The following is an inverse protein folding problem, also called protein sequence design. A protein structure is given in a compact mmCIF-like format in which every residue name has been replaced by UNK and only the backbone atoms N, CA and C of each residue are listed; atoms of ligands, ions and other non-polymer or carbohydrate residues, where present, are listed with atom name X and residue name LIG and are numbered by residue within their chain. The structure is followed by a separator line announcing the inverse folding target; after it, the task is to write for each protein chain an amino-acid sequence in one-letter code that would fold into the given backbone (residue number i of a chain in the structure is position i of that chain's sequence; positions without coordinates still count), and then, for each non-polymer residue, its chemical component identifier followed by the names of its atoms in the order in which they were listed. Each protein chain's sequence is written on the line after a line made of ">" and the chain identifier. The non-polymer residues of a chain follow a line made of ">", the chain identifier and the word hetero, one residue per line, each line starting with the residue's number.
data_IF_342263597824
#
_entry.id   IF_342263597824
#
_cell.length_a   1.000
_cell.length_b   1.000
_cell.length_c   1.000
_cell.angle_alpha   90.00
_cell.angle_beta   90.00
_cell.angle_gamma   90.00
#
_symmetry.space_group_name_H-M   'P 1'
#
loop_
_entity.id
_entity.type
_entity.pdbx_description
1 polymer ?
#
# COMPACT_ATOMS: atom_id res chain seq x y z
N UNK A 1 -14.45 7.22 -6.01
CA UNK A 1 -13.60 7.81 -6.62
C UNK A 1 -13.81 8.44 -7.96
N UNK A 2 -13.78 9.58 -7.82
CA UNK A 2 -14.35 10.58 -8.90
C UNK A 2 -13.29 10.22 -10.09
N UNK A 3 -13.99 10.58 -11.56
CA UNK A 3 -12.91 10.26 -12.50
C UNK A 3 -11.67 11.07 -12.71
N UNK A 4 -11.52 12.32 -12.36
CA UNK A 4 -10.60 12.92 -12.50
C UNK A 4 -9.44 12.41 -11.15
N UNK A 5 -9.70 11.67 -10.20
CA UNK A 5 -8.77 11.23 -9.14
C UNK A 5 -8.08 10.03 -9.78
N UNK A 6 -8.74 9.02 -10.76
CA UNK A 6 -8.60 8.17 -11.75
C UNK A 6 -7.41 8.68 -12.72
N UNK A 7 -7.79 9.86 -13.15
CA UNK A 7 -6.47 10.43 -14.26
C UNK A 7 -5.79 10.70 -13.08
N UNK A 8 -5.65 11.39 -12.24
CA UNK A 8 -4.37 11.93 -10.97
C UNK A 8 -3.21 10.93 -10.89
N UNK A 9 -4.59 9.70 -10.41
CA UNK A 9 -3.52 7.92 -10.33
C UNK A 9 -2.55 7.60 -11.65
N UNK A 10 -3.32 7.64 -12.52
CA UNK A 10 -2.65 7.17 -13.76
C UNK A 10 -1.80 8.26 -14.18
N UNK A 11 -1.84 9.43 -14.27
CA UNK A 11 -0.67 10.54 -14.09
C UNK A 11 0.56 10.25 -13.35
N UNK A 12 0.13 9.74 -12.05
CA UNK A 12 1.87 9.61 -10.96
C UNK A 12 2.37 8.10 -11.83
N UNK A 13 1.52 6.70 -12.50
CA UNK A 13 1.99 5.99 -12.64
C UNK A 13 2.82 6.01 -14.00
N UNK A 14 2.63 7.06 -15.22
CA UNK A 14 3.24 7.53 -16.27
C UNK A 14 3.87 8.23 -16.11
N UNK A 15 4.57 9.04 -15.28
CA UNK A 15 5.60 9.68 -14.02
C UNK A 15 6.37 8.72 -13.83
N UNK A 16 6.23 7.91 -13.01
CA UNK A 16 7.05 6.73 -12.61
C UNK A 16 7.73 5.99 -13.64
N UNK A 17 6.74 5.57 -14.60
CA UNK A 17 7.77 4.57 -15.90
C UNK A 17 8.53 5.88 -16.76
N UNK A 18 7.96 7.09 -17.02
CA UNK A 18 9.32 7.64 -17.71
C UNK A 18 10.27 8.05 -17.30
N UNK A 19 10.13 8.17 -15.49
CA UNK A 19 11.37 8.32 -14.86
C UNK A 19 12.09 6.72 -14.56
N UNK A 20 11.94 5.79 -14.70
CA UNK A 20 12.38 4.77 -14.98
C UNK A 20 13.17 4.73 -16.38
N UNK A 21 12.35 4.60 -17.44
CA UNK A 21 13.39 5.65 -18.69
C UNK A 21 14.28 6.36 -18.81
N UNK A 22 14.31 7.50 -18.19
CA UNK A 22 15.08 8.35 -17.62
C UNK A 22 16.45 7.86 -16.93
N UNK A 23 16.31 7.36 -16.09
CA UNK A 23 17.16 6.25 -15.41
C UNK A 23 18.07 5.27 -16.22
N UNK A 24 17.29 4.18 -16.63
CA UNK A 24 18.03 3.67 -18.05
C UNK A 24 18.81 4.71 -18.59
N UNK A 25 17.89 5.53 -19.52
CA UNK A 25 19.28 6.17 -20.60
C UNK A 25 20.17 7.02 -20.12
N UNK A 26 20.31 7.36 -18.66
CA UNK A 26 21.40 7.83 -18.14
C UNK A 26 22.13 7.22 -17.49
N UNK A 27 21.56 5.62 -17.19
CA UNK A 27 22.78 4.52 -17.01
C UNK A 27 23.73 4.22 -18.42
N UNK A 28 22.80 4.01 -19.64
CA UNK A 28 23.31 3.80 -20.76
C UNK A 28 24.44 4.91 -21.46
N UNK A 29 24.41 6.08 -21.28
CA UNK A 29 24.88 7.38 -21.22
C UNK A 29 26.23 7.29 -20.74
N UNK A 30 25.85 6.61 -19.57
CA UNK A 30 27.24 6.55 -18.42
C UNK A 30 27.94 4.82 -18.71
N UNK A 31 27.46 4.41 -20.05
CA UNK A 31 28.49 3.40 -19.44
C UNK A 31 28.14 2.46 -18.51
N UNK A 32 27.23 1.88 -17.90
CA UNK A 32 27.16 1.21 -16.68
C UNK A 32 26.10 -0.07 -17.19
N UNK A 33 26.46 -1.08 -17.77
CA UNK A 33 25.82 -2.57 -18.24
C UNK A 33 25.08 -2.71 -17.13
N UNK A 34 25.97 -3.32 -16.19
CA UNK A 34 25.48 -3.91 -14.77
C UNK A 34 24.53 -3.51 -14.24
N UNK A 35 24.64 -2.15 -13.38
CA UNK A 35 23.66 -1.10 -13.42
C UNK A 35 22.41 -1.04 -13.99
N UNK A 36 22.40 -1.22 -15.33
CA UNK A 36 21.22 -1.01 -15.71
C UNK A 36 20.28 -2.54 -15.72
N UNK A 37 20.68 -3.70 -15.84
CA UNK A 37 20.35 -5.01 -15.71
C UNK A 37 19.55 -4.78 -14.24
N UNK A 38 20.96 -4.57 -13.10
CA UNK A 38 20.06 -4.48 -11.91
C UNK A 38 18.55 -3.59 -11.50
N UNK A 39 18.82 -2.36 -11.80
CA UNK A 39 18.10 -1.53 -12.10
C UNK A 39 16.80 -2.17 -13.13
N UNK A 40 16.39 -2.30 -14.37
CA UNK A 40 15.35 -2.73 -14.95
C UNK A 40 14.84 -4.19 -14.17
N UNK A 41 15.54 -5.07 -13.39
CA UNK A 41 15.02 -6.57 -12.41
C UNK A 41 14.09 -5.44 -11.27
N UNK A 42 14.83 -4.12 -10.99
CA UNK A 42 14.03 -4.14 -9.70
C UNK A 42 13.09 -3.25 -10.16
N UNK A 43 12.48 -2.62 -11.13
CA UNK A 43 11.93 -1.89 -12.05
C UNK A 43 10.75 -3.03 -12.32
N UNK A 44 11.07 -3.94 -12.69
CA UNK A 44 9.86 -4.98 -13.16
C UNK A 44 9.29 -6.07 -12.06
N UNK A 45 10.45 -5.89 -11.01
CA UNK A 45 9.52 -6.56 -9.47
C UNK A 45 8.79 -5.51 -8.70
N UNK A 46 8.64 -4.21 -8.83
CA UNK A 46 7.87 -3.19 -8.47
C UNK A 46 6.47 -2.96 -9.36
N UNK A 47 6.38 -3.17 -10.90
CA UNK A 47 5.81 -2.97 -11.55
C UNK A 47 5.06 -4.38 -11.71
N UNK A 48 5.57 -5.43 -11.25
CA UNK A 48 4.90 -6.85 -11.12
C UNK A 48 4.20 -6.90 -9.90
N UNK A 49 4.50 -6.19 -8.85
CA UNK A 49 3.79 -6.19 -7.20
C UNK A 49 2.77 -5.25 -7.69
N UNK A 50 2.60 -4.09 -8.23
CA UNK A 50 1.17 -3.50 -8.71
C UNK A 50 0.33 -4.05 -9.36
N UNK A 51 0.49 -4.75 -10.11
CA UNK A 51 0.11 -5.48 -11.26
C UNK A 51 -0.67 -7.01 -10.36
N UNK A 52 -0.05 -7.54 -9.40
CA UNK A 52 -0.53 -8.41 -8.57
C UNK A 52 -1.73 -7.44 -7.30
N UNK A 53 -1.12 -6.41 -7.05
CA UNK A 53 -2.57 -5.58 -5.97
C UNK A 53 -3.45 -5.54 -7.01
N UNK A 54 -3.70 -5.01 -8.51
CA UNK A 54 -4.22 -4.80 -9.34
C UNK A 54 -5.52 -6.41 -9.92
N UNK A 55 -4.47 -7.42 -9.36
CA UNK A 55 -5.39 -8.67 -9.49
C UNK A 55 -6.05 -9.61 -8.11
N UNK A 56 -5.78 -8.97 -7.34
CA UNK A 56 -6.36 -9.35 -5.58
C UNK A 56 -7.55 -9.93 -5.76
N UNK A 57 -8.51 -9.60 -6.41
CA UNK A 57 -9.90 -9.66 -6.39
C UNK A 57 -10.71 -8.27 -4.97
N UNK A 58 -9.83 -7.39 -5.05
CA UNK A 58 -10.43 -6.66 -4.01
C UNK A 58 -10.28 -5.48 -4.85
N UNK A 59 -10.74 -4.85 -5.97
CA UNK A 59 -10.76 -3.93 -6.85
C UNK A 59 -10.75 -2.70 -5.92
N UNK A 60 -11.73 -2.45 -5.20
CA UNK A 60 -11.92 -1.20 -4.53
C UNK A 60 -10.70 -1.01 -3.06
N UNK A 61 -9.87 -1.96 -2.53
CA UNK A 61 -8.69 -1.87 -1.74
C UNK A 61 -7.38 -1.74 -2.36
N UNK A 62 -7.92 -2.05 -3.94
CA UNK A 62 -6.05 -2.25 -4.57
C UNK A 62 -6.32 -0.72 -5.26
N UNK A 63 -7.43 -0.25 -5.24
CA UNK A 63 -7.27 1.20 -6.13
C UNK A 63 -6.85 2.11 -4.93
N UNK A 64 -7.46 1.62 -3.75
CA UNK A 64 -7.31 2.77 -2.24
C UNK A 64 -5.59 2.74 -2.17
N UNK A 65 -5.26 1.38 -2.43
CA UNK A 65 -3.40 1.31 -1.89
C UNK A 65 -2.89 1.54 -3.00
N UNK A 66 -3.18 2.06 -4.44
CA UNK A 66 -2.76 2.72 -5.47
C UNK A 66 -2.67 4.17 -5.44
N UNK A 67 -3.65 4.31 -4.78
CA UNK A 67 -3.91 6.28 -4.49
C UNK A 67 -3.08 6.32 -3.37
N UNK A 68 -3.06 5.91 -1.93
CA UNK A 68 -2.44 5.67 -1.07
C UNK A 68 -0.75 5.84 -0.86
N UNK A 69 -0.29 4.61 -2.44
CA UNK A 69 0.83 4.76 -2.64
C UNK A 69 1.57 6.12 -3.57
N UNK A 70 0.54 6.56 -4.01
CA UNK A 70 0.79 7.75 -5.21
C UNK A 70 0.83 8.82 -4.09
N UNK A 71 0.29 9.09 -3.12
CA UNK A 71 -0.35 10.42 -2.17
C UNK A 71 0.88 10.40 -1.52
N UNK A 72 1.58 9.39 -0.53
CA UNK A 72 2.36 9.37 0.81
C UNK A 72 3.78 9.74 0.10
N UNK A 73 4.07 9.62 -0.78
CA UNK A 73 5.25 10.71 -1.74
C UNK A 73 5.25 11.55 -1.18
N UNK A 74 4.61 12.56 -1.41
CA UNK A 74 4.55 13.66 -0.62
C UNK A 74 5.13 14.12 0.40
N UNK A 75 4.47 12.92 1.36
CA UNK A 75 5.35 13.04 2.97
C UNK A 75 6.69 12.35 3.04
N UNK A 76 7.35 11.84 2.02
CA UNK A 76 8.35 11.25 1.79
C UNK A 76 8.36 9.85 2.65
N UNK A 77 7.04 9.01 1.92
CA UNK A 77 6.89 7.81 2.38
C UNK A 77 6.88 6.72 1.20
N UNK A 78 7.58 5.87 1.35
CA UNK A 78 8.14 4.55 0.07
C UNK A 78 6.88 3.43 0.42
N UNK A 79 5.62 3.50 -0.17
CA UNK A 79 4.89 2.87 -0.44
C UNK A 79 4.66 1.42 -0.93
N UNK A 80 4.91 0.52 -0.54
CA UNK A 80 5.10 -1.10 -1.68
C UNK A 80 3.70 -2.11 -1.06
N UNK A 81 2.63 -1.80 -1.66
CA UNK A 81 1.47 -2.82 -1.88
C UNK A 81 1.72 -4.24 -2.23
N UNK A 82 1.82 -5.22 -1.63
CA UNK A 82 1.09 -6.82 -2.10
C UNK A 82 0.27 -7.51 -2.53
N UNK A 83 -0.42 -7.75 -2.81
CA UNK A 83 -1.99 -8.49 -2.00
C UNK A 83 -1.73 -10.06 -2.93
N UNK A 84 -2.41 -10.68 -2.17
CA UNK A 84 -2.81 -12.37 -2.74
C UNK A 84 -3.76 -12.02 -3.20
N UNK A 85 -4.33 -12.98 -3.84
CA UNK A 85 -5.97 -13.40 -4.10
C UNK A 85 -6.78 -13.53 -2.74
N UNK A 86 -7.98 -12.46 -2.76
CA UNK A 86 -8.88 -12.62 -2.02
C UNK A 86 -9.92 -13.65 -2.06
N UNK A 87 -10.72 -14.22 -1.09
CA UNK A 87 -12.12 -15.06 -1.30
C UNK A 87 -12.63 -13.89 -1.27
N UNK A 88 -13.66 -13.88 -2.71
CA UNK A 88 -14.90 -13.35 -2.87
C UNK A 88 -15.83 -12.66 -2.11
N UNK A 89 -15.98 -13.18 -0.39
CA UNK A 89 -16.83 -12.89 0.09
C UNK A 89 -15.80 -11.61 1.44
N UNK A 90 -15.13 -11.33 1.11
CA UNK A 90 -14.13 -10.22 1.75
C UNK A 90 -15.03 -8.78 1.84
N UNK A 91 -15.01 -8.35 2.74
CA UNK A 91 -15.83 -6.79 2.71
C UNK A 91 -14.58 -5.65 2.96
N UNK A 92 -13.96 -5.18 1.86
CA UNK A 92 -13.34 -4.14 1.84
C UNK A 92 -12.84 -3.15 2.60
N UNK A 93 -14.20 -2.50 3.75
CA UNK A 93 -14.22 -1.52 4.45
C UNK A 93 -13.49 -0.19 4.03
N UNK A 94 -13.36 -0.07 2.97
CA UNK A 94 -12.84 1.49 2.57
C UNK A 94 -13.03 2.61 2.96
N UNK A 95 -13.73 2.69 3.96
CA UNK A 95 -13.86 4.18 4.68
C UNK A 95 -12.88 3.77 6.27
N UNK A 96 -13.32 2.59 6.92
CA UNK A 96 -11.69 2.57 7.84
C UNK A 96 -10.48 2.72 7.22
N UNK A 97 -9.99 1.94 6.13
CA UNK A 97 -8.87 1.65 5.57
C UNK A 97 -8.21 3.32 5.00
N UNK A 98 -8.86 3.86 4.70
CA UNK A 98 -8.70 5.12 4.22
C UNK A 98 -8.38 6.28 5.70
N UNK A 99 -9.11 6.55 6.69
CA UNK A 99 -9.13 6.78 8.25
C UNK A 99 -8.05 6.18 8.38
N UNK A 100 -7.37 4.66 8.47
CA UNK A 100 -5.76 4.54 8.74
C UNK A 100 -5.06 4.97 7.88
N UNK A 101 -5.13 4.67 6.73
CA UNK A 101 -3.80 5.57 6.01
C UNK A 101 -3.98 6.25 6.97
N UNK A 102 -4.69 7.85 6.71
CA UNK A 102 -4.18 8.90 7.33
C UNK A 102 -3.89 8.89 8.24
N UNK A 103 -4.09 8.67 9.58
CA UNK A 103 -3.39 8.07 10.50
C UNK A 103 -2.00 7.86 10.63
N UNK A 104 -1.85 6.34 9.60
CA UNK A 104 -0.74 6.19 9.65
C UNK A 104 0.57 7.33 8.92
N UNK A 105 0.04 8.20 8.45
CA UNK A 105 0.79 9.20 7.69
C UNK A 105 0.81 10.36 8.61
N UNK A 106 0.05 10.82 9.57
CA UNK A 106 0.20 11.90 10.73
C UNK A 106 1.30 11.36 11.74
N UNK A 107 1.55 9.96 11.41
CA UNK A 107 2.49 9.05 12.42
C UNK A 107 3.64 9.00 12.30
N UNK A 108 3.45 9.04 10.80
CA UNK A 108 4.86 8.94 10.02
C UNK A 108 5.88 10.38 10.07
N UNK A 109 5.15 11.25 10.17
CA UNK A 109 5.55 13.16 9.49
C UNK A 109 6.93 13.44 10.61
N UNK A 110 6.88 12.76 11.98
CA UNK A 110 7.45 13.13 13.18
C UNK A 110 8.95 12.36 12.82
N UNK A 111 9.70 11.55 12.07
CA UNK A 111 10.76 10.58 12.10
C UNK A 111 11.68 11.19 11.38
N UNK A 112 12.97 11.75 11.31
CA UNK A 112 13.62 12.19 10.18
C UNK A 112 14.17 11.59 9.54
N UNK A 113 14.03 9.82 8.62
CA UNK A 113 14.25 9.13 7.83
C UNK A 113 13.33 8.52 7.00
N UNK A 114 14.11 8.33 5.30
CA UNK A 114 13.46 8.11 4.64
C UNK A 114 12.24 6.99 4.49
N UNK A 115 11.09 6.75 4.72
CA UNK A 115 10.16 6.36 5.61
C UNK A 115 9.48 4.66 4.12
N UNK A 116 9.82 3.52 4.75
CA UNK A 116 9.52 2.67 3.99
C UNK A 116 8.05 1.88 4.43
N UNK A 117 7.44 1.65 4.24
CA UNK A 117 6.01 0.73 4.06
C UNK A 117 5.53 0.06 3.33
N UNK A 118 5.51 -1.32 4.03
CA UNK A 118 5.33 -2.61 3.22
C UNK A 118 3.37 -2.92 3.29
N UNK A 119 3.04 -3.47 2.70
CA UNK A 119 1.59 -3.42 3.07
C UNK A 119 1.22 -5.07 2.00
N UNK A 120 1.30 -6.43 3.20
CA UNK A 120 0.73 -7.36 2.62
C UNK A 120 -0.78 -7.77 2.50
N UNK A 121 -1.38 -8.57 2.05
CA UNK A 121 -2.76 -8.78 1.68
C UNK A 121 -2.36 -10.36 1.95
N UNK A 122 -3.24 -11.33 2.68
CA UNK A 122 -3.70 -12.64 2.75
C UNK A 122 -4.46 -12.93 2.96
N UNK A 123 -5.40 -14.08 2.75
CA UNK A 123 -6.36 -14.39 2.94
C UNK A 123 -6.26 -15.20 4.30
N UNK A 124 -7.47 -15.49 5.26
CA UNK A 124 -7.43 -15.61 6.60
C UNK A 124 -8.80 -16.64 6.96
N UNK A 125 -8.93 -17.62 7.98
CA UNK A 125 -9.82 -17.94 7.90
C UNK A 125 -11.30 -17.29 8.44
N UNK A 126 -10.78 -15.90 9.13
CA UNK A 126 -12.05 -14.85 9.78
C UNK A 126 -12.21 -14.07 8.22
N UNK A 127 -11.66 -14.41 7.27
CA UNK A 127 -11.44 -12.72 5.80
C UNK A 127 -10.19 -13.11 5.21
N UNK A 128 -9.88 -11.49 5.57
CA UNK A 128 -8.99 -10.83 4.55
C UNK A 128 -7.92 -10.55 5.56
N UNK A 129 -6.74 -10.51 5.90
CA UNK A 129 -5.47 -9.90 6.61
C UNK A 129 -4.40 -8.86 6.03
N UNK A 130 -4.61 -7.86 6.28
CA UNK A 130 -3.83 -6.70 5.42
C UNK A 130 -2.68 -6.52 6.90
N UNK A 131 -1.24 -7.31 6.55
CA UNK A 131 -0.34 -6.73 7.52
C UNK A 131 0.72 -5.47 6.97
N UNK A 132 0.78 -4.40 7.77
CA UNK A 132 1.41 -2.88 7.58
C UNK A 132 2.65 -2.86 8.46
N UNK A 133 3.94 -3.39 7.66
CA UNK A 133 5.14 -3.39 8.31
C UNK A 133 5.98 -1.99 7.96
N UNK A 134 6.50 -1.55 8.89
CA UNK A 134 7.42 0.09 8.78
C UNK A 134 7.80 0.32 10.12
N UNK A 135 8.67 1.10 10.37
CA UNK A 135 9.11 2.27 11.38
C UNK A 135 8.10 3.13 11.77
N UNK A 136 7.08 2.68 12.25
CA UNK A 136 5.87 3.56 12.39
C UNK A 136 5.24 2.96 13.72
N UNK A 137 5.02 4.45 14.58
CA UNK A 137 4.10 4.33 16.02
C UNK A 137 2.71 3.99 15.90
N UNK A 138 2.91 2.24 15.75
CA UNK A 138 1.79 1.31 14.94
C UNK A 138 0.55 1.51 16.84
N UNK A 139 1.06 1.76 18.02
CA UNK A 139 0.58 1.63 19.14
C UNK A 139 -0.39 3.05 18.90
N UNK A 140 0.08 3.83 18.29
CA UNK A 140 -0.07 5.65 18.05
C UNK A 140 -1.23 4.94 16.74
N UNK A 141 -1.52 4.67 15.84
CA UNK A 141 -2.47 4.31 14.85
C UNK A 141 -3.04 3.64 15.71
N UNK A 142 -3.60 2.64 16.06
CA UNK A 142 -4.14 1.61 16.56
C UNK A 142 -5.37 2.49 17.30
N UNK A 143 -4.82 3.10 18.51
CA UNK A 143 -5.23 4.07 19.46
C UNK A 143 -6.15 5.37 18.45
N UNK A 144 -5.72 6.04 17.24
CA UNK A 144 -6.19 6.68 16.62
C UNK A 144 -7.52 6.42 15.95
N UNK A 145 -7.58 4.98 15.38
CA UNK A 145 -8.46 4.38 14.57
C UNK A 145 -9.58 3.38 15.23
N UNK A 146 -9.62 3.34 16.48
CA UNK A 146 -9.83 2.43 17.51
C UNK A 146 -11.32 1.86 17.94
N UNK A 147 -11.99 3.72 17.85
CA UNK A 147 -13.19 3.73 17.42
C UNK A 147 -14.20 3.05 16.09
N UNK A 148 -13.42 3.82 15.41
CA UNK A 148 -13.83 3.29 13.85
C UNK A 148 -13.22 2.13 13.43
N UNK A 149 -12.88 1.67 13.60
CA UNK A 149 -12.60 0.06 13.88
C UNK A 149 -13.68 -1.10 14.68
N UNK A 150 -13.80 -0.11 16.18
CA UNK A 150 -15.39 -1.49 16.55
C UNK A 150 -16.54 -0.93 15.58
N UNK A 151 -16.73 -0.50 15.11
CA UNK A 151 -17.85 0.62 14.30
C UNK A 151 -18.09 -0.22 12.92
N UNK A 152 -17.00 -0.47 12.17
CA UNK A 152 -16.59 -1.34 11.24
C UNK A 152 -16.56 -2.72 11.13
N UNK A 153 -16.77 -3.47 12.54
CA UNK A 153 -16.13 -4.48 12.92
C UNK A 153 -14.84 -4.78 12.19
N UNK A 154 -13.66 -3.66 11.99
CA UNK A 154 -12.36 -4.40 11.96
C UNK A 154 -11.64 -5.17 13.00
N UNK A 155 -10.88 -5.88 12.92
CA UNK A 155 -9.91 -6.31 14.29
C UNK A 155 -8.64 -5.71 13.95
N UNK A 156 -8.22 -5.11 14.67
CA UNK A 156 -6.67 -4.64 14.45
C UNK A 156 -5.57 -5.45 15.48
N UNK A 157 -4.66 -5.99 15.32
CA UNK A 157 -3.09 -6.14 16.03
C UNK A 157 -2.12 -5.80 15.91
N UNK A 158 -1.29 -5.36 16.53
CA UNK A 158 -0.37 -4.64 16.78
C UNK A 158 0.71 -5.87 17.34
N UNK A 159 1.61 -6.06 16.01
CA UNK A 159 2.80 -7.39 16.79
C UNK A 159 3.98 -6.72 16.85
N UNK A 160 4.49 -6.24 18.07
CA UNK A 160 6.16 -5.47 18.37
C UNK A 160 6.05 -4.17 17.86
N UNK A 161 6.68 -3.21 17.71
CA UNK A 161 7.17 -2.10 16.94
C UNK A 161 7.24 -1.96 15.56
N UNK A 162 7.49 -2.73 15.18
CA UNK A 162 7.71 -2.57 13.55
C UNK A 162 5.89 -2.93 12.67
N UNK A 163 5.22 -4.15 13.06
CA UNK A 163 3.80 -4.20 12.60
C UNK A 163 2.56 -4.05 13.26
N UNK A 164 1.71 -3.97 12.31
CA UNK A 164 0.08 -4.00 12.21
C UNK A 164 -0.67 -4.65 11.67
N UNK A 165 -1.72 -5.74 12.33
CA UNK A 165 -2.57 -6.50 11.07
C UNK A 165 -3.87 -6.21 10.83
N UNK A 166 -5.03 -5.81 9.87
CA UNK A 166 -6.01 -5.52 9.88
C UNK A 166 -6.78 -6.55 9.38
N UNK A 167 -7.31 -6.93 10.13
CA UNK A 167 -8.60 -7.98 9.52
C UNK A 167 -10.01 -7.64 9.24
N UNK A 168 -9.85 -7.49 7.70
CA UNK A 168 -11.33 -7.71 7.34
C UNK A 168 -12.42 -8.35 7.17
N UNK A 169 -13.16 -8.06 7.72
CA UNK A 169 -14.39 -9.36 7.90
C UNK A 169 -14.89 -9.93 6.53
N UNK A 170 -15.38 -10.73 6.62
CA UNK A 170 -16.47 -11.59 6.00
C UNK A 170 -18.21 -11.10 5.43
N UNK A 171 -18.52 -11.03 4.41
CA UNK A 171 -19.62 -10.68 4.59
C UNK A 171 -20.52 -12.32 5.30
N UNK A 172 -21.71 -11.49 6.16
CA UNK A 172 -22.51 -12.63 6.65
C UNK A 172 -23.22 -13.06 5.87
N UNK A 173 -23.23 -14.38 5.73
CA UNK A 173 -24.01 -15.24 4.87
C UNK A 173 -25.39 -15.40 5.08
N UNK A 174 -26.22 -13.90 5.31
CA UNK A 174 -27.92 -14.54 5.52
C UNK A 174 -28.49 -15.07 4.11
#
# INVERSE_FOLDING_TARGET
>A
MEPREVLELLRAQYHDFLNCLQVISGLVDLGRPEKIKEYIRQAADEFAARGRVAKAGLPEIACLLLQFQAEAVADGIKVSPDLQRASEDTVPETAFLQHFHRAAVAQASESGEERRLTITGRSVPEGYALTYSGPFAWEKVKEAVAETAAASGVRIEVSGEEKIMVFLPVKDNE
#
